data_IF_497203387674
#
_entry.id   IF_497203387674
#
_cell.length_a   1.000
_cell.length_b   1.000
_cell.length_c   1.000
_cell.angle_alpha   90.00
_cell.angle_beta   90.00
_cell.angle_gamma   90.00
#
_symmetry.space_group_name_H-M   'P 1'
#
loop_
_entity.id
_entity.type
_entity.pdbx_description
1 polymer ?
#
# COMPACT_ATOMS: atom_id res chain seq x y z
N UNK A 1 -17.38 -14.16 -8.52
CA UNK A 1 -16.10 -15.11 -7.65
C UNK A 1 -17.02 -15.09 -6.48
N UNK A 2 -16.87 -16.52 -6.02
CA UNK A 2 -17.24 -16.85 -4.45
C UNK A 2 -16.34 -16.34 -3.48
N UNK A 3 -15.82 -15.50 -3.16
CA UNK A 3 -15.38 -14.96 -1.71
C UNK A 3 -15.26 -15.33 -0.81
N UNK A 4 -16.27 -16.37 0.02
CA UNK A 4 -16.30 -17.47 0.79
C UNK A 4 -15.32 -18.72 0.83
N UNK A 5 -15.66 -19.28 -0.66
CA UNK A 5 -14.41 -20.55 -1.22
C UNK A 5 -13.23 -19.74 -1.10
N UNK A 6 -12.81 -18.73 -1.75
CA UNK A 6 -11.74 -18.07 -1.64
C UNK A 6 -11.08 -18.04 -0.45
N UNK A 7 -11.66 -17.53 0.43
CA UNK A 7 -11.18 -17.65 1.59
C UNK A 7 -10.81 -19.12 2.52
N UNK A 8 -11.97 -19.77 1.79
CA UNK A 8 -11.37 -21.15 2.66
C UNK A 8 -10.15 -21.89 1.78
N UNK A 9 -9.89 -21.91 0.60
CA UNK A 9 -8.52 -21.91 -0.24
C UNK A 9 -7.50 -21.34 0.90
N UNK A 10 -7.53 -20.39 0.81
CA UNK A 10 -6.33 -19.22 1.35
C UNK A 10 -5.97 -20.10 2.52
N UNK A 11 -6.97 -20.12 3.66
CA UNK A 11 -6.89 -20.57 5.36
C UNK A 11 -5.94 -21.71 4.83
N UNK A 12 -5.84 -22.74 4.46
CA UNK A 12 -5.00 -24.03 4.24
C UNK A 12 -3.68 -23.55 4.60
N UNK A 13 -3.29 -22.36 3.58
CA UNK A 13 -1.68 -21.53 3.63
C UNK A 13 -1.32 -20.50 4.71
N UNK A 14 -2.46 -20.81 5.97
CA UNK A 14 -2.61 -19.12 6.75
C UNK A 14 -0.97 -19.32 7.52
N UNK A 15 -0.45 -20.32 7.55
CA UNK A 15 0.72 -20.97 8.49
C UNK A 15 1.60 -20.82 7.71
N UNK A 16 1.56 -20.65 5.93
CA UNK A 16 2.73 -20.54 5.72
C UNK A 16 3.56 -19.18 5.89
N UNK A 17 2.86 -18.13 6.26
CA UNK A 17 2.82 -16.86 6.06
C UNK A 17 3.28 -16.15 7.63
N UNK A 18 3.94 -15.01 7.96
CA UNK A 18 4.29 -14.30 9.20
C UNK A 18 3.87 -12.81 9.15
N UNK A 19 3.34 -12.34 10.47
CA UNK A 19 3.19 -11.22 10.88
C UNK A 19 4.24 -10.16 10.79
N UNK A 20 4.03 -9.22 10.16
CA UNK A 20 5.38 -8.33 9.66
C UNK A 20 5.91 -8.02 11.41
N UNK A 21 7.40 -7.92 11.56
CA UNK A 21 8.08 -7.47 12.54
C UNK A 21 8.61 -6.24 12.27
N UNK A 22 8.77 -5.47 11.78
CA UNK A 22 10.07 -4.66 11.38
C UNK A 22 9.01 -3.14 11.86
N UNK A 23 7.81 -3.04 11.84
CA UNK A 23 7.11 -2.15 12.96
C UNK A 23 6.57 -2.87 14.19
N UNK A 24 7.26 -2.79 15.50
CA UNK A 24 7.16 -3.62 16.35
C UNK A 24 5.55 -3.26 16.71
N UNK A 25 4.62 -2.70 16.43
CA UNK A 25 3.23 -2.91 16.47
C UNK A 25 2.25 -3.88 16.02
N UNK A 26 3.25 -4.02 14.25
CA UNK A 26 2.47 -5.16 13.45
C UNK A 26 2.74 -6.86 14.73
N UNK A 27 3.64 -7.03 14.89
CA UNK A 27 4.30 -8.18 15.29
C UNK A 27 2.85 -8.78 17.07
N UNK A 28 2.22 -7.67 17.07
CA UNK A 28 0.88 -7.84 18.12
C UNK A 28 -0.27 -8.27 17.49
N UNK A 29 -0.48 -8.25 15.82
CA UNK A 29 -1.35 -8.79 15.47
C UNK A 29 -1.71 -10.37 15.57
N UNK A 30 -2.97 -10.64 15.55
CA UNK A 30 -3.62 -12.21 15.60
C UNK A 30 -3.11 -12.71 14.09
N UNK A 31 -2.19 -13.88 13.92
CA UNK A 31 -1.87 -14.23 12.36
C UNK A 31 -2.97 -15.30 11.96
N UNK A 32 -3.58 -15.03 12.55
CA UNK A 32 -5.23 -15.49 12.08
C UNK A 32 -6.28 -14.97 11.31
N UNK A 33 -5.76 -13.59 11.05
CA UNK A 33 -6.89 -12.84 10.70
C UNK A 33 -6.43 -12.91 9.13
N UNK A 34 -7.89 -13.45 7.97
CA UNK A 34 -7.82 -13.54 6.74
C UNK A 34 -9.32 -12.93 6.46
N UNK A 35 -9.82 -11.66 5.77
CA UNK A 35 -10.51 -10.76 5.34
C UNK A 35 -10.07 -11.00 4.08
N UNK A 36 -11.37 -10.70 3.40
CA UNK A 36 -11.64 -10.03 1.80
C UNK A 36 -12.49 -8.96 1.74
N UNK A 37 -12.55 -7.98 1.09
CA UNK A 37 -13.28 -6.57 0.68
C UNK A 37 -13.27 -6.22 -0.82
N UNK A 38 -14.52 -6.66 -1.69
CA UNK A 38 -14.54 -6.48 -3.30
C UNK A 38 -15.46 -5.49 -3.35
N UNK A 39 -15.16 -4.47 -4.22
CA UNK A 39 -15.84 -3.29 -4.32
C UNK A 39 -16.58 -3.09 -6.19
N UNK A 40 -17.37 -3.26 -6.27
CA UNK A 40 -17.59 -3.14 -7.93
C UNK A 40 -18.04 -1.92 -8.08
N UNK A 41 -17.06 -1.26 -8.36
CA UNK A 41 -17.72 0.44 -9.15
C UNK A 41 -18.79 0.86 -10.24
N UNK A 42 -18.72 -0.35 -10.50
CA UNK A 42 -19.97 0.02 -11.70
C UNK A 42 -21.17 -0.29 -11.35
N UNK A 43 -21.34 -1.72 -10.30
CA UNK A 43 -22.45 -1.65 -10.08
C UNK A 43 -23.16 -1.23 -8.53
N UNK A 44 -21.59 -0.68 -8.29
CA UNK A 44 -22.46 0.16 -6.46
C UNK A 44 -22.49 -1.40 -5.27
N UNK A 45 -21.82 -2.18 -5.85
CA UNK A 45 -21.82 -3.61 -5.23
C UNK A 45 -20.58 -3.56 -4.30
N UNK A 46 -20.79 -4.21 -3.25
CA UNK A 46 -20.06 -4.89 -2.17
C UNK A 46 -20.05 -6.04 -1.54
N UNK A 47 -18.75 -7.02 -1.66
CA UNK A 47 -18.93 -8.46 -1.12
C UNK A 47 -17.91 -8.24 -0.36
N UNK A 48 -17.79 -9.11 0.73
CA UNK A 48 -16.92 -9.68 2.01
C UNK A 48 -17.05 -10.89 2.37
N UNK A 49 -15.74 -11.16 2.99
CA UNK A 49 -15.91 -12.48 3.52
C UNK A 49 -15.11 -12.69 4.56
N UNK A 50 -14.86 -13.76 5.45
CA UNK A 50 -14.06 -13.99 6.72
C UNK A 50 -13.76 -12.65 7.54
N UNK A 51 -12.73 -12.37 7.88
CA UNK A 51 -12.49 -10.85 9.08
C UNK A 51 -12.36 -9.66 8.44
N UNK A 52 -13.03 -9.17 7.52
CA UNK A 52 -13.16 -8.18 6.48
C UNK A 52 -13.46 -6.56 7.26
N UNK A 53 -14.33 -7.13 8.34
CA UNK A 53 -14.57 -5.57 9.27
C UNK A 53 -13.35 -5.25 10.38
N UNK A 54 -12.15 -6.44 10.08
CA UNK A 54 -10.83 -6.10 11.31
C UNK A 54 -10.42 -4.94 10.74
N UNK A 55 -10.15 -3.75 11.88
CA UNK A 55 -9.02 -2.80 11.60
C UNK A 55 -7.58 -3.47 11.18
N UNK A 56 -7.11 -3.44 10.31
CA UNK A 56 -5.40 -2.74 9.75
C UNK A 56 -4.83 -2.10 9.48
N UNK A 57 -3.12 -2.24 9.36
CA UNK A 57 -2.67 -1.09 8.88
C UNK A 57 -2.61 -1.20 7.82
N UNK A 58 -3.03 0.38 7.05
CA UNK A 58 -2.80 0.22 5.74
C UNK A 58 -1.49 0.85 4.96
N UNK A 59 -0.61 0.93 5.97
CA UNK A 59 0.84 1.25 5.06
C UNK A 59 0.77 1.69 3.81
N UNK A 60 1.71 1.34 2.93
CA UNK A 60 1.95 2.03 2.10
C UNK A 60 0.75 2.45 0.63
N UNK A 61 -0.65 1.64 0.97
CA UNK A 61 -1.67 1.84 0.57
C UNK A 61 -2.07 3.50 0.45
N UNK A 62 -1.53 4.23 1.62
CA UNK A 62 -2.14 5.48 2.08
C UNK A 62 -1.47 6.24 0.87
N UNK A 63 -0.07 5.77 0.46
CA UNK A 63 0.65 6.85 -0.51
C UNK A 63 -0.32 7.54 -1.94
N UNK A 64 -1.22 6.53 -2.39
CA UNK A 64 -2.09 6.74 -3.42
C UNK A 64 -3.28 8.10 -2.75
N UNK A 65 -3.94 7.80 -1.55
CA UNK A 65 -4.61 8.93 -1.10
C UNK A 65 -3.88 10.44 -0.43
N UNK A 66 -2.83 10.26 -0.66
CA UNK A 66 -2.11 11.33 -0.12
C UNK A 66 -1.58 12.16 -1.00
N UNK A 67 -1.06 10.90 -2.31
CA UNK A 67 -1.16 11.54 -3.48
C UNK A 67 -1.79 12.40 -4.45
N UNK A 68 -3.30 12.32 -4.09
CA UNK A 68 -4.64 12.78 -4.82
C UNK A 68 -4.80 13.94 -4.19
N UNK A 69 -4.85 13.83 -2.63
CA UNK A 69 -4.93 15.01 -1.99
C UNK A 69 -4.05 15.96 -2.22
N UNK A 70 -2.38 15.70 -2.17
CA UNK A 70 -1.49 16.64 -2.29
C UNK A 70 -1.92 17.31 -3.76
N UNK A 71 -2.44 16.51 -5.24
CA UNK A 71 -2.95 16.97 -6.58
C UNK A 71 -3.73 17.79 -6.43
N UNK A 72 -5.04 17.47 -5.62
CA UNK A 72 -6.29 18.17 -5.15
C UNK A 72 -6.28 19.58 -4.63
N UNK A 73 -5.11 20.00 -3.86
CA UNK A 73 -4.72 20.87 -3.09
C UNK A 73 -3.95 21.65 -3.75
N UNK A 74 -2.76 21.06 -4.16
CA UNK A 74 -1.62 22.18 -5.36
C UNK A 74 -1.81 21.96 -6.49
N UNK A 75 -2.40 21.22 -7.20
CA UNK A 75 -2.41 21.19 -8.55
C UNK A 75 -1.44 20.07 -8.70
N UNK A 76 -1.41 19.45 -10.51
CA UNK A 76 -0.47 18.40 -10.45
C UNK A 76 0.81 18.64 -11.26
N UNK A 77 0.83 20.01 -11.44
CA UNK A 77 1.86 20.65 -11.53
C UNK A 77 2.76 20.96 -10.86
N UNK A 78 2.33 21.54 -9.88
CA UNK A 78 3.33 21.62 -8.27
C UNK A 78 4.02 20.38 -7.92
N UNK A 79 2.92 19.46 -7.77
CA UNK A 79 2.90 18.00 -7.20
C UNK A 79 4.56 17.55 -8.23
N UNK A 80 4.40 17.22 -9.49
CA UNK A 80 5.06 16.55 -10.28
C UNK A 80 6.58 17.61 -10.82
N UNK A 81 6.37 18.98 -9.78
CA UNK A 81 7.54 19.68 -9.80
C UNK A 81 8.67 18.96 -8.47
N UNK A 82 7.93 18.83 -7.63
CA UNK A 82 8.60 18.00 -6.78
C UNK A 82 9.14 16.53 -6.35
N UNK A 83 8.29 16.03 -7.07
CA UNK A 83 8.20 14.42 -7.13
C UNK A 83 8.88 13.96 -8.72
N UNK A 84 9.02 13.04 -9.00
CA UNK A 84 9.44 12.46 -10.48
C UNK A 84 8.36 11.47 -10.49
N UNK A 85 8.20 11.16 -11.87
CA UNK A 85 7.35 10.10 -12.06
C UNK A 85 8.13 8.98 -12.94
N UNK A 86 9.25 8.56 -12.72
CA UNK A 86 10.22 7.85 -13.22
C UNK A 86 10.00 6.17 -12.79
N UNK A 87 10.61 5.25 -12.57
CA UNK A 87 11.03 3.81 -12.62
C UNK A 87 12.38 3.95 -11.53
N UNK A 88 12.18 3.17 -10.74
CA UNK A 88 13.77 3.12 -9.56
C UNK A 88 14.28 1.85 -9.88
N UNK A 89 15.78 1.34 -10.23
CA UNK A 89 15.85 0.27 -10.11
C UNK A 89 16.49 0.16 -8.76
N UNK A 90 16.11 0.22 -7.51
CA UNK A 90 16.56 0.52 -6.17
C UNK A 90 15.13 -0.53 -5.17
N UNK A 91 15.29 -0.52 -4.51
CA UNK A 91 14.47 -0.66 -3.49
C UNK A 91 13.63 0.74 -2.64
N UNK A 92 12.44 0.45 -2.61
CA UNK A 92 11.42 1.30 -2.41
C UNK A 92 11.88 2.48 -0.83
N UNK A 93 12.48 2.13 0.12
CA UNK A 93 13.02 2.26 0.91
C UNK A 93 14.16 2.91 1.35
N UNK A 94 14.98 2.89 0.12
CA UNK A 94 16.18 3.26 0.25
C UNK A 94 15.95 4.88 -0.86
N UNK A 95 17.49 5.53 -0.54
CA UNK A 95 17.21 6.83 -0.83
C UNK A 95 18.32 7.21 -1.59
N UNK A 96 19.38 5.57 -1.98
CA UNK A 96 20.89 5.49 -2.99
C UNK A 96 20.25 6.47 -3.85
N UNK A 97 18.92 6.03 -4.57
CA UNK A 97 19.08 6.96 -5.90
C UNK A 97 19.42 8.62 -5.97
N UNK A 98 19.29 8.80 -5.16
CA UNK A 98 19.46 10.44 -4.99
C UNK A 98 20.58 10.58 -4.43
N UNK A 99 21.36 9.71 -3.80
CA UNK A 99 22.90 9.78 -3.00
C UNK A 99 23.79 9.22 -4.65
N UNK A 100 23.33 8.58 -5.42
CA UNK A 100 24.09 8.17 -6.33
C UNK A 100 24.27 8.92 -7.73
N UNK A 101 23.17 9.73 -8.13
CA UNK A 101 22.90 10.97 -8.76
C UNK A 101 23.02 11.96 -8.50
N UNK A 102 23.30 12.61 -7.50
CA UNK A 102 23.34 13.83 -6.74
C UNK A 102 21.59 14.30 -7.08
N UNK A 103 21.08 14.33 -7.70
CA UNK A 103 19.22 14.47 -7.87
C UNK A 103 18.88 14.79 -6.16
N UNK A 104 18.29 16.13 -6.41
CA UNK A 104 17.62 16.29 -4.90
C UNK A 104 16.45 16.06 -4.81
N UNK A 105 15.45 15.72 -6.11
CA UNK A 105 14.33 15.32 -6.19
C UNK A 105 14.21 13.67 -6.29
N UNK A 106 12.92 13.30 -5.37
CA UNK A 106 12.65 12.07 -5.61
C UNK A 106 12.34 11.19 -6.92
N UNK A 107 12.40 10.47 -7.63
CA UNK A 107 12.04 9.24 -8.83
C UNK A 107 10.33 9.65 -8.56
N UNK A 108 10.06 8.97 -7.50
CA UNK A 108 8.14 9.06 -7.71
C UNK A 108 7.98 8.78 -6.48
N UNK A 109 6.09 9.37 -6.85
CA UNK A 109 5.72 9.96 -5.35
C UNK A 109 5.65 8.09 -4.42
N UNK A 110 5.84 7.12 -4.88
CA UNK A 110 5.75 5.72 -4.15
C UNK A 110 6.78 5.24 -3.71
N UNK A 111 7.84 5.69 -3.84
CA UNK A 111 9.40 5.34 -2.70
C UNK A 111 8.95 6.06 -1.80
N UNK A 112 9.55 5.78 -0.42
CA UNK A 112 9.32 6.09 0.88
C UNK A 112 9.82 7.68 0.89
N UNK A 113 10.58 8.43 0.37
CA UNK A 113 11.28 9.56 0.14
C UNK A 113 10.43 10.44 -0.93
N UNK A 114 9.67 10.03 -1.71
CA UNK A 114 8.96 10.53 -2.73
C UNK A 114 7.28 10.72 -2.34
N UNK A 115 7.01 10.21 -0.78
CA UNK A 115 5.88 10.09 -0.49
C UNK A 115 5.82 10.88 0.62
N UNK A 116 6.67 11.33 1.39
CA UNK A 116 6.72 12.79 2.85
C UNK A 116 6.72 14.16 2.17
#
# INVERSE_FOLDING_TARGET
MDLKNAIHECWSKIDEGHVATYIPALANVNPYQLGVCLFDVTNDHKEQAGASQVRFAVESVSKVISLLYAIDQLGLEAVSSQVGTRQTGFPFDTILNMEITGESQPLNPFVNSGAI
#
